data_IF_528158867996
#
_entry.id   IF_528158867996
#
_cell.length_a   1.000
_cell.length_b   1.000
_cell.length_c   1.000
_cell.angle_alpha   90.00
_cell.angle_beta   90.00
_cell.angle_gamma   90.00
#
_symmetry.space_group_name_H-M   'P 1'
#
loop_
_entity.id
_entity.type
_entity.pdbx_description
1 polymer ?
#
# COMPACT_ATOMS: atom_id res chain seq x y z
N UNK A 1 84.24 -24.63 -105.10
CA UNK A 1 83.61 -26.04 -104.12
C UNK A 1 82.46 -24.97 -103.52
N UNK A 2 80.82 -24.41 -103.80
CA UNK A 2 79.92 -25.52 -104.02
C UNK A 2 79.50 -26.17 -102.15
N UNK A 3 78.87 -25.27 -101.46
CA UNK A 3 77.70 -25.89 -101.37
C UNK A 3 76.31 -24.82 -101.53
N UNK A 4 75.40 -25.66 -102.38
CA UNK A 4 73.85 -24.49 -102.70
C UNK A 4 72.72 -25.96 -101.77
N UNK A 5 72.51 -25.51 -100.39
CA UNK A 5 71.19 -26.09 -99.52
C UNK A 5 69.99 -25.05 -99.79
N UNK A 6 69.10 -25.02 -100.92
CA UNK A 6 67.56 -24.62 -100.65
C UNK A 6 66.89 -25.18 -99.62
N UNK A 7 66.07 -24.62 -98.58
CA UNK A 7 64.98 -25.10 -98.74
C UNK A 7 64.04 -23.71 -98.28
N UNK A 8 63.35 -23.74 -99.22
CA UNK A 8 62.16 -22.96 -98.93
C UNK A 8 60.83 -23.74 -98.51
N UNK A 9 59.73 -22.83 -97.70
CA UNK A 9 58.53 -23.39 -97.49
C UNK A 9 58.76 -23.93 -95.72
N UNK A 10 58.00 -22.97 -94.98
CA UNK A 10 56.90 -22.99 -94.39
C UNK A 10 56.10 -21.78 -93.83
N UNK A 11 55.41 -21.46 -94.81
CA UNK A 11 54.67 -20.33 -94.31
C UNK A 11 53.51 -20.98 -93.53
N UNK A 12 53.21 -20.82 -92.42
CA UNK A 12 52.17 -20.70 -91.17
C UNK A 12 52.19 -19.65 -90.46
N UNK A 13 51.60 -18.44 -90.85
CA UNK A 13 50.64 -17.27 -90.58
C UNK A 13 50.31 -17.58 -88.82
N UNK A 14 50.76 -16.77 -88.14
CA UNK A 14 50.11 -16.17 -87.02
C UNK A 14 50.53 -14.97 -86.43
N UNK A 15 50.24 -14.12 -87.98
CA UNK A 15 50.18 -12.39 -87.67
C UNK A 15 48.34 -12.71 -86.75
N UNK A 16 48.92 -11.97 -85.58
CA UNK A 16 48.02 -10.78 -85.37
C UNK A 16 48.70 -9.50 -85.28
N UNK A 17 49.30 -9.03 -86.63
CA UNK A 17 49.03 -7.26 -86.43
C UNK A 17 48.55 -6.78 -85.21
N UNK A 18 48.61 -6.17 -84.67
CA UNK A 18 47.70 -5.52 -83.47
C UNK A 18 47.11 -4.21 -83.81
N UNK A 19 46.23 -4.32 -84.40
CA UNK A 19 45.48 -2.97 -84.93
C UNK A 19 45.76 -1.71 -83.79
N UNK A 20 46.47 -0.53 -84.16
CA UNK A 20 46.23 0.50 -83.70
C UNK A 20 45.25 1.02 -83.02
N UNK A 21 43.73 0.46 -83.26
CA UNK A 21 42.70 0.48 -83.04
C UNK A 21 42.41 -0.62 -81.88
N UNK A 22 42.41 -1.28 -81.81
CA UNK A 22 42.96 -2.26 -80.69
C UNK A 22 42.94 -1.83 -79.48
N UNK A 23 43.97 -1.27 -79.89
CA UNK A 23 44.95 -0.69 -78.58
C UNK A 23 44.61 1.04 -77.77
N UNK A 24 44.02 1.21 -78.90
CA UNK A 24 43.48 2.58 -78.55
C UNK A 24 41.92 2.49 -77.79
N UNK A 25 41.43 1.73 -78.33
CA UNK A 25 40.31 1.22 -77.36
C UNK A 25 40.47 0.53 -76.05
N UNK A 26 41.50 -0.36 -75.86
CA UNK A 26 42.13 -0.67 -74.39
C UNK A 26 42.61 0.33 -74.11
N UNK A 27 43.44 1.52 -74.10
CA UNK A 27 43.92 2.81 -73.19
C UNK A 27 42.58 2.89 -72.89
N UNK A 28 41.34 3.50 -73.95
CA UNK A 28 40.16 4.52 -73.21
C UNK A 28 39.44 3.80 -72.44
N UNK A 29 39.42 2.25 -72.40
CA UNK A 29 38.58 1.45 -71.60
C UNK A 29 39.61 1.72 -70.32
N UNK A 30 40.69 1.53 -70.19
CA UNK A 30 41.66 1.20 -69.00
C UNK A 30 41.43 2.95 -68.32
N UNK A 31 40.88 4.03 -69.23
CA UNK A 31 41.27 5.32 -68.43
C UNK A 31 39.67 5.72 -68.11
N UNK A 32 38.65 5.29 -68.64
CA UNK A 32 37.58 4.58 -67.46
C UNK A 32 37.69 4.44 -66.69
N UNK A 33 38.11 2.78 -66.55
CA UNK A 33 38.43 1.76 -65.32
C UNK A 33 39.50 3.22 -64.04
N UNK A 34 40.12 3.89 -64.71
CA UNK A 34 41.29 4.87 -63.82
C UNK A 34 40.29 6.12 -63.09
N UNK A 35 39.28 6.35 -63.79
CA UNK A 35 38.23 7.52 -62.92
C UNK A 35 37.51 6.98 -62.30
N UNK A 36 37.02 5.28 -62.23
CA UNK A 36 36.37 4.83 -61.39
C UNK A 36 37.26 4.23 -60.28
N UNK A 37 38.28 4.31 -60.36
CA UNK A 37 39.13 4.01 -59.10
C UNK A 37 39.64 4.85 -58.47
N UNK A 38 39.61 6.63 -59.01
CA UNK A 38 39.54 8.06 -58.57
C UNK A 38 38.34 8.03 -57.69
N UNK A 39 37.15 7.37 -58.24
CA UNK A 39 35.43 7.78 -56.96
C UNK A 39 35.90 6.72 -56.22
N UNK A 40 36.45 5.64 -56.47
CA UNK A 40 36.30 4.39 -54.85
C UNK A 40 37.46 4.61 -54.35
N UNK A 41 38.19 5.45 -54.32
CA UNK A 41 39.26 5.62 -53.79
C UNK A 41 38.61 6.90 -52.68
N UNK A 42 37.94 8.01 -53.14
CA UNK A 42 37.47 9.56 -52.53
C UNK A 42 36.15 8.64 -51.68
N UNK A 43 35.50 8.17 -52.39
CA UNK A 43 34.35 7.35 -51.18
C UNK A 43 34.82 6.26 -50.18
N UNK A 44 36.68 5.77 -49.76
CA UNK A 44 36.73 4.85 -49.24
C UNK A 44 37.14 6.01 -48.01
N UNK A 45 38.07 6.81 -48.45
CA UNK A 45 38.49 8.12 -47.36
C UNK A 45 37.15 8.62 -46.72
N UNK A 46 35.87 9.01 -47.59
CA UNK A 46 34.39 9.29 -46.55
C UNK A 46 34.37 8.72 -45.98
N UNK A 47 33.89 7.33 -45.95
CA UNK A 47 33.93 6.01 -45.33
C UNK A 47 34.85 5.56 -44.11
N UNK A 48 35.90 5.91 -44.39
CA UNK A 48 37.01 5.72 -42.86
C UNK A 48 36.96 6.93 -42.40
N UNK A 49 36.36 8.37 -42.69
CA UNK A 49 36.20 9.47 -41.95
C UNK A 49 34.53 9.23 -40.93
N UNK A 50 33.84 9.03 -42.01
CA UNK A 50 32.63 8.66 -41.07
C UNK A 50 32.60 7.17 -40.00
N UNK A 51 33.48 6.34 -40.08
CA UNK A 51 34.12 5.10 -39.14
C UNK A 51 34.33 5.52 -38.33
N UNK A 52 35.06 6.61 -38.42
CA UNK A 52 36.18 7.34 -36.85
C UNK A 52 35.58 8.01 -35.92
N UNK A 53 34.36 8.81 -36.71
CA UNK A 53 33.40 9.36 -36.13
C UNK A 53 32.22 8.58 -35.49
N UNK A 54 32.13 7.14 -35.74
CA UNK A 54 31.40 6.11 -35.76
C UNK A 54 32.20 5.59 -34.24
N UNK A 55 33.04 5.37 -34.56
CA UNK A 55 33.61 4.70 -33.03
C UNK A 55 33.81 5.66 -31.87
N UNK A 56 34.58 6.96 -32.27
CA UNK A 56 33.92 7.91 -31.04
C UNK A 56 32.83 8.54 -30.37
N UNK A 57 31.39 7.97 -31.05
CA UNK A 57 30.21 8.12 -30.50
C UNK A 57 29.50 6.84 -30.09
N UNK A 58 30.45 5.71 -30.07
CA UNK A 58 30.09 4.29 -29.50
C UNK A 58 30.81 4.67 -28.25
N UNK A 59 32.16 4.82 -28.13
CA UNK A 59 33.02 5.39 -26.85
C UNK A 59 32.59 5.98 -25.31
N UNK A 60 31.96 7.39 -26.44
CA UNK A 60 31.08 8.35 -25.55
C UNK A 60 29.44 7.22 -24.70
N UNK A 61 29.14 6.59 -25.89
CA UNK A 61 27.95 5.45 -25.39
C UNK A 61 28.35 4.88 -24.33
N UNK A 62 29.49 4.36 -24.58
CA UNK A 62 29.88 3.39 -23.51
C UNK A 62 29.80 3.74 -22.37
N UNK A 63 30.66 4.93 -22.09
CA UNK A 63 31.16 5.78 -21.15
C UNK A 63 29.78 6.47 -20.44
N UNK A 64 28.22 6.59 -21.14
CA UNK A 64 26.83 6.81 -20.44
C UNK A 64 26.29 5.80 -19.92
N UNK A 65 26.34 4.66 -20.87
CA UNK A 65 26.14 3.73 -20.40
C UNK A 65 26.89 2.77 -18.80
N UNK A 66 27.93 2.93 -19.04
CA UNK A 66 28.40 2.56 -17.27
C UNK A 66 28.50 3.42 -16.57
N UNK A 67 28.27 5.50 -16.75
CA UNK A 67 27.90 5.77 -15.43
C UNK A 67 26.20 5.81 -15.59
N UNK A 68 25.23 5.51 -16.24
CA UNK A 68 23.96 4.82 -16.12
C UNK A 68 23.67 3.61 -15.06
N UNK A 69 24.99 2.65 -15.60
CA UNK A 69 24.59 1.25 -14.47
C UNK A 69 24.97 2.03 -13.24
N UNK A 70 26.16 2.62 -12.62
CA UNK A 70 26.31 2.63 -11.98
C UNK A 70 25.47 3.75 -10.58
N UNK A 71 24.63 4.38 -11.74
CA UNK A 71 23.65 5.18 -10.83
C UNK A 71 22.71 4.60 -10.47
N UNK A 72 22.18 3.59 -11.65
CA UNK A 72 20.97 2.64 -11.09
C UNK A 72 21.26 1.95 -9.97
N UNK A 73 22.77 1.12 -9.89
CA UNK A 73 23.00 0.44 -8.78
C UNK A 73 22.35 1.38 -7.51
N UNK A 74 23.32 2.48 -7.68
CA UNK A 74 22.75 3.58 -6.11
C UNK A 74 21.31 3.87 -5.87
N UNK A 75 20.64 3.70 -6.83
CA UNK A 75 19.18 3.80 -6.77
C UNK A 75 18.62 2.67 -6.16
N UNK A 76 19.18 1.44 -6.68
CA UNK A 76 18.68 0.12 -6.29
C UNK A 76 19.04 0.03 -4.53
N UNK A 77 20.39 0.06 -4.70
CA UNK A 77 20.70 0.17 -3.14
C UNK A 77 19.36 1.41 -2.12
N UNK A 78 19.29 2.53 -2.87
CA UNK A 78 18.42 3.52 -2.15
C UNK A 78 17.00 2.91 -1.32
N UNK A 79 16.33 2.30 -2.88
CA UNK A 79 15.02 1.82 -2.72
C UNK A 79 15.01 0.63 -1.91
N UNK A 80 16.05 -0.27 -1.64
CA UNK A 80 15.78 -1.22 -0.91
C UNK A 80 15.85 -0.59 1.00
N UNK A 81 16.51 0.26 1.27
CA UNK A 81 17.09 0.83 2.18
C UNK A 81 15.47 1.47 2.53
N UNK A 82 15.10 2.19 1.95
CA UNK A 82 13.91 2.79 2.17
C UNK A 82 12.58 2.13 1.99
N UNK A 83 12.79 0.94 1.45
CA UNK A 83 11.87 -0.38 1.21
C UNK A 83 11.71 -1.02 2.80
N UNK A 84 13.01 -1.11 3.05
CA UNK A 84 13.24 -1.58 4.09
C UNK A 84 12.49 -0.63 5.75
N UNK A 85 13.30 0.42 5.63
CA UNK A 85 12.93 1.67 6.95
C UNK A 85 11.37 1.38 6.70
N UNK A 86 10.42 1.22 5.58
CA UNK A 86 8.85 1.75 5.55
C UNK A 86 8.23 0.11 5.86
N UNK A 87 8.82 -0.87 6.06
CA UNK A 87 8.38 -1.93 6.51
C UNK A 87 8.42 -1.98 7.81
N UNK A 88 9.73 -1.42 8.26
CA UNK A 88 10.10 -1.63 9.72
C UNK A 88 8.85 -0.40 10.40
N UNK A 89 8.87 1.00 10.12
CA UNK A 89 8.06 2.12 10.55
C UNK A 89 6.10 1.52 10.98
N UNK A 90 6.04 0.86 9.77
CA UNK A 90 4.87 0.04 9.59
C UNK A 90 4.55 -0.96 10.34
N UNK A 91 5.85 -1.77 10.84
CA UNK A 91 5.47 -2.70 11.83
C UNK A 91 5.49 -2.33 13.36
N UNK A 92 5.68 -1.05 13.55
CA UNK A 92 6.22 -0.27 14.55
C UNK A 92 5.23 0.52 15.08
N UNK A 93 4.63 0.86 13.90
CA UNK A 93 3.27 1.98 13.76
C UNK A 93 2.08 1.07 14.20
N UNK A 94 1.96 -0.68 13.43
CA UNK A 94 1.37 -1.27 14.25
C UNK A 94 0.88 -1.74 15.42
N UNK A 95 2.53 -2.07 16.24
CA UNK A 95 2.50 -2.35 17.45
C UNK A 95 2.09 -0.90 18.49
N UNK A 96 2.57 0.13 18.18
CA UNK A 96 2.07 1.15 19.20
C UNK A 96 0.57 1.57 18.59
N UNK A 97 0.27 1.50 17.51
CA UNK A 97 -1.53 1.11 17.81
C UNK A 97 -2.41 0.64 18.36
N UNK A 98 -1.93 -0.94 18.74
CA UNK A 98 -2.39 -1.89 19.31
C UNK A 98 -1.92 -1.66 20.47
N UNK A 99 -0.59 -0.86 21.50
CA UNK A 99 -0.45 -0.74 22.57
C UNK A 99 -1.49 0.45 23.35
N UNK A 100 -1.91 1.75 22.17
CA UNK A 100 -2.47 2.42 22.72
C UNK A 100 -3.72 2.05 22.69
N UNK A 101 -4.26 1.09 21.82
CA UNK A 101 -6.05 0.67 22.05
C UNK A 101 -6.12 0.10 23.41
N UNK A 102 -4.71 -0.45 23.20
CA UNK A 102 -4.74 -1.81 24.77
C UNK A 102 -4.84 -1.10 26.21
N UNK A 103 -4.15 -0.10 26.17
CA UNK A 103 -3.83 1.09 27.53
C UNK A 103 -5.80 2.40 27.52
N UNK A 104 -6.01 2.60 25.97
CA UNK A 104 -7.52 2.96 26.80
C UNK A 104 -8.05 1.72 27.01
N UNK A 105 -8.44 0.51 26.30
CA UNK A 105 -9.28 -0.47 26.89
C UNK A 105 -9.11 -0.63 28.25
N UNK A 106 -8.02 -0.92 28.98
CA UNK A 106 -7.90 -0.61 30.54
C UNK A 106 -8.07 0.23 31.47
N UNK A 107 -8.13 1.35 30.44
CA UNK A 107 -8.26 3.14 31.44
C UNK A 107 -9.66 3.12 31.21
N UNK A 108 -10.38 2.09 30.45
CA UNK A 108 -12.06 2.12 30.09
C UNK A 108 -12.76 1.18 30.87
N UNK A 109 -12.04 0.26 31.31
CA UNK A 109 -12.18 -1.17 31.60
C UNK A 109 -13.63 -0.85 32.72
N UNK A 110 -13.64 0.17 33.55
CA UNK A 110 -14.70 0.06 35.11
C UNK A 110 -15.48 1.21 34.46
N UNK A 111 -15.68 1.95 33.38
CA UNK A 111 -16.41 2.32 33.17
C UNK A 111 -17.82 2.27 32.02
N UNK A 112 -19.16 2.19 32.67
CA UNK A 112 -20.70 2.35 31.76
C UNK A 112 -20.80 3.69 31.51
N UNK A 113 -22.03 3.39 30.16
CA UNK A 113 -22.41 4.25 29.16
C UNK A 113 -23.91 4.10 29.86
N UNK A 114 -25.04 5.12 30.14
CA UNK A 114 -25.97 5.02 30.04
C UNK A 114 -26.38 5.90 29.20
N UNK A 115 -27.44 5.63 28.67
CA UNK A 115 -28.24 6.29 27.31
C UNK A 115 -29.83 6.49 27.73
N UNK A 116 -30.31 7.09 27.19
CA UNK A 116 -31.70 7.88 27.31
C UNK A 116 -32.04 8.28 28.56
N UNK A 117 -31.14 9.06 29.30
CA UNK A 117 -31.06 9.34 30.53
C UNK A 117 -31.74 10.72 30.46
N UNK A 118 -32.84 10.97 31.08
CA UNK A 118 -33.17 12.60 30.69
C UNK A 118 -31.66 13.33 31.15
N UNK A 119 -31.83 15.03 30.46
CA UNK A 119 -30.61 15.73 30.66
C UNK A 119 -31.19 17.21 31.32
N UNK A 120 -31.02 17.29 32.10
CA UNK A 120 -31.22 18.20 33.17
C UNK A 120 -29.96 19.39 33.48
N UNK A 121 -30.45 20.92 33.50
CA UNK A 121 -29.75 21.75 33.58
C UNK A 121 -29.07 21.84 35.15
N UNK A 122 -27.89 21.90 35.35
CA UNK A 122 -27.07 21.96 36.58
C UNK A 122 -27.67 19.91 37.06
N UNK A 123 -27.61 18.97 36.53
CA UNK A 123 -27.90 17.92 36.69
C UNK A 123 -26.50 17.10 37.85
N UNK A 124 -26.81 16.32 38.54
CA UNK A 124 -25.44 15.42 39.45
C UNK A 124 -26.18 14.09 38.28
N UNK A 125 -24.92 13.92 37.88
CA UNK A 125 -25.09 12.85 36.95
C UNK A 125 -24.90 11.23 37.72
N UNK A 126 -24.14 11.40 38.77
CA UNK A 126 -24.02 10.34 40.22
C UNK A 126 -25.60 10.27 40.79
N UNK A 127 -25.93 11.29 41.23
CA UNK A 127 -27.27 11.33 41.80
C UNK A 127 -28.18 10.32 40.77
N UNK A 128 -28.49 10.95 40.05
CA UNK A 128 -29.48 10.13 38.98
C UNK A 128 -28.49 9.06 38.28
N UNK A 129 -27.53 8.11 38.63
CA UNK A 129 -27.24 7.41 38.16
C UNK A 129 -27.25 5.82 39.75
N UNK A 130 -27.45 6.72 40.80
CA UNK A 130 -27.72 5.90 42.26
C UNK A 130 -29.45 5.76 42.07
N UNK A 131 -29.97 6.57 41.74
CA UNK A 131 -31.69 6.40 41.83
C UNK A 131 -32.03 5.50 40.67
N UNK A 132 -30.97 5.55 39.37
CA UNK A 132 -31.30 4.83 38.64
C UNK A 132 -31.67 3.07 38.90
N UNK A 133 -30.04 2.79 40.00
CA UNK A 133 -29.75 1.57 40.16
C UNK A 133 -30.86 1.37 41.26
N UNK A 134 -31.00 2.43 42.29
CA UNK A 134 -32.20 1.66 43.22
C UNK A 134 -33.54 1.68 42.64
N UNK A 135 -33.99 2.34 41.83
CA UNK A 135 -35.39 2.52 41.07
C UNK A 135 -35.80 1.28 40.54
N UNK A 136 -34.91 1.21 39.83
CA UNK A 136 -34.62 0.37 38.20
C UNK A 136 -34.18 -0.99 38.31
N UNK A 137 -32.92 -1.03 39.42
CA UNK A 137 -32.37 -1.84 38.91
C UNK A 137 -32.39 -2.91 40.26
N UNK A 138 -32.70 -2.37 41.36
CA UNK A 138 -33.20 -2.63 42.63
C UNK A 138 -31.43 -2.62 43.84
N UNK A 139 -30.89 -1.95 43.40
CA UNK A 139 -30.08 -2.22 44.20
C UNK A 139 -29.96 -1.55 45.82
N UNK A 140 -29.93 -2.16 46.64
CA UNK A 140 -30.38 -1.21 47.97
C UNK A 140 -28.87 0.03 48.84
N UNK A 141 -29.20 1.02 49.17
CA UNK A 141 -28.50 2.13 49.25
C UNK A 141 -27.08 2.31 48.40
N UNK A 142 -27.51 2.44 47.14
CA UNK A 142 -26.80 2.79 45.95
C UNK A 142 -26.02 3.68 46.39
N UNK A 143 -25.91 4.90 46.38
CA UNK A 143 -25.48 5.82 47.08
C UNK A 143 -24.51 5.49 48.26
N UNK A 144 -24.54 4.67 48.85
CA UNK A 144 -23.48 4.57 50.30
C UNK A 144 -22.55 3.51 49.83
N UNK A 145 -23.13 2.02 49.28
CA UNK A 145 -22.39 0.93 49.24
C UNK A 145 -21.78 0.87 47.26
N UNK A 146 -22.24 1.70 46.40
CA UNK A 146 -21.75 1.94 45.18
C UNK A 146 -20.86 2.80 44.86
N UNK A 147 -19.73 3.05 44.78
CA UNK A 147 -18.59 4.00 44.32
C UNK A 147 -18.44 4.66 43.18
N UNK A 148 -18.46 5.77 42.67
CA UNK A 148 -18.18 5.98 41.54
C UNK A 148 -17.44 7.31 41.80
N UNK A 149 -15.85 7.12 41.22
CA UNK A 149 -15.19 8.04 41.41
C UNK A 149 -15.28 8.75 40.41
N UNK A 150 -16.00 9.26 38.97
CA UNK A 150 -16.52 10.21 38.18
C UNK A 150 -17.53 9.86 37.15
N UNK A 151 -18.59 10.75 37.13
CA UNK A 151 -19.47 10.69 36.38
C UNK A 151 -20.30 11.88 35.45
N UNK A 152 -20.08 11.72 33.96
CA UNK A 152 -20.31 13.41 33.42
C UNK A 152 -21.60 12.67 31.72
N UNK A 153 -22.27 13.59 31.39
CA UNK A 153 -22.45 13.45 29.70
C UNK A 153 -21.38 14.05 29.14
N UNK A 154 -21.21 12.77 27.65
CA UNK A 154 -20.33 12.54 26.80
C UNK A 154 -20.90 13.89 25.89
N UNK A 155 -19.95 14.48 25.36
CA UNK A 155 -19.72 15.40 24.13
C UNK A 155 -20.57 16.58 24.56
N UNK A 156 -20.75 18.01 23.95
CA UNK A 156 -20.82 19.29 23.63
C UNK A 156 -22.62 19.06 23.51
N UNK A 157 -23.40 19.38 24.05
CA UNK A 157 -24.81 19.98 24.16
C UNK A 157 -24.63 20.70 23.08
N UNK A 158 -25.18 20.22 21.78
CA UNK A 158 -25.52 21.63 20.48
C UNK A 158 -27.05 21.88 20.94
N UNK A 159 -27.26 23.15 20.06
CA UNK A 159 -28.09 23.76 19.93
C UNK A 159 -29.25 23.51 19.04
N UNK A 160 -30.23 22.54 19.78
CA UNK A 160 -31.67 21.89 19.19
C UNK A 160 -31.03 20.98 19.42
N UNK A 161 -30.58 20.16 19.64
CA UNK A 161 -30.39 18.87 19.90
C UNK A 161 -31.28 17.99 21.07
N UNK A 162 -32.34 17.79 21.12
CA UNK A 162 -33.60 17.49 21.78
C UNK A 162 -32.65 15.59 22.35
N UNK A 163 -32.19 15.27 21.76
CA UNK A 163 -31.69 13.72 22.40
C UNK A 163 -30.85 14.03 23.56
N UNK A 164 -31.11 12.96 24.73
CA UNK A 164 -30.08 13.35 25.66
C UNK A 164 -28.90 12.64 25.52
N UNK A 165 -27.43 13.11 25.94
CA UNK A 165 -26.21 12.97 25.79
C UNK A 165 -25.74 11.46 26.82
N UNK A 166 -25.33 10.40 26.45
CA UNK A 166 -24.68 9.38 27.09
C UNK A 166 -23.66 10.33 28.00
N UNK A 167 -24.24 9.28 29.65
CA UNK A 167 -23.70 9.61 30.90
C UNK A 167 -22.35 8.17 30.47
N UNK A 168 -21.14 8.66 30.92
CA UNK A 168 -19.97 7.74 31.58
C UNK A 168 -19.91 8.03 32.99
N UNK A 169 -19.70 7.10 33.19
CA UNK A 169 -19.46 7.03 34.39
C UNK A 169 -18.20 5.69 34.75
N UNK A 170 -17.18 6.13 35.80
CA UNK A 170 -15.60 4.86 36.16
C UNK A 170 -16.48 4.52 37.46
N UNK A 171 -16.40 3.85 37.81
CA UNK A 171 -16.69 3.13 39.09
C UNK A 171 -15.56 2.93 39.35
N UNK A 172 -15.37 2.42 41.06
CA UNK A 172 -13.87 2.20 41.37
C UNK A 172 -13.68 0.92 41.96
N UNK A 173 -15.03 -0.15 41.79
CA UNK A 173 -15.31 -1.53 42.06
C UNK A 173 -15.20 -2.28 40.83
N UNK A 174 -14.35 -3.12 39.98
CA UNK A 174 -14.85 -3.90 39.12
C UNK A 174 -16.08 -4.72 38.87
N UNK A 175 -16.43 -5.50 39.96
CA UNK A 175 -17.46 -6.01 40.80
C UNK A 175 -18.96 -5.39 40.54
N UNK A 176 -18.77 -4.42 40.95
CA UNK A 176 -20.42 -3.39 40.65
C UNK A 176 -20.32 -2.63 39.96
N UNK A 177 -19.50 -2.90 38.39
CA UNK A 177 -19.66 -2.20 37.22
C UNK A 177 -20.21 -4.07 36.92
N UNK A 178 -19.60 -4.67 36.80
CA UNK A 178 -20.14 -6.40 36.34
C UNK A 178 -21.77 -6.63 37.22
N UNK A 179 -21.73 -6.40 38.26
CA UNK A 179 -23.23 -6.38 38.89
C UNK A 179 -24.29 -5.62 38.15
N UNK A 180 -23.66 -4.44 38.34
CA UNK A 180 -25.11 -3.58 37.37
C UNK A 180 -25.28 -4.05 35.93
N UNK A 181 -23.87 -4.60 34.92
CA UNK A 181 -24.27 -4.90 33.88
C UNK A 181 -25.24 -6.46 34.11
N UNK A 182 -25.11 -7.17 34.71
CA UNK A 182 -25.84 -8.58 34.88
C UNK A 182 -26.81 -8.00 35.00
N UNK A 183 -27.38 -6.71 35.91
CA UNK A 183 -28.77 -6.38 35.74
C UNK A 183 -29.34 -5.62 34.28
N UNK A 184 -28.69 -4.81 33.94
CA UNK A 184 -29.55 -4.28 32.56
C UNK A 184 -30.02 -5.23 31.94
N UNK A 185 -30.41 -6.19 31.91
CA UNK A 185 -31.52 -6.72 31.08
C UNK A 185 -32.89 -6.55 31.71
N UNK A 186 -32.86 -5.84 32.53
CA UNK A 186 -34.28 -5.56 33.78
C UNK A 186 -34.59 -4.27 33.12
N UNK A 187 -33.58 -3.52 32.04
CA UNK A 187 -34.41 -2.26 31.92
C UNK A 187 -34.95 -2.33 30.12
N UNK A 188 -34.67 -3.74 29.31
CA UNK A 188 -34.97 -3.27 28.16
C UNK A 188 -36.50 -3.04 27.88
N UNK A 189 -37.57 -4.04 28.81
CA UNK A 189 -38.96 -3.80 28.59
C UNK A 189 -39.52 -2.48 29.61
N UNK A 190 -38.59 -1.60 29.83
CA UNK A 190 -39.25 -0.53 30.36
C UNK A 190 -39.75 0.89 30.03
N UNK A 191 -40.87 1.33 30.17
CA UNK A 191 -40.85 2.31 29.29
C UNK A 191 -40.11 3.48 29.23
N UNK A 192 -39.05 3.68 30.41
CA UNK A 192 -38.09 4.44 30.41
C UNK A 192 -37.14 4.56 28.78
N UNK A 193 -36.72 3.34 28.35
CA UNK A 193 -36.22 2.93 27.01
C UNK A 193 -34.50 2.96 27.52
N UNK A 194 -33.87 2.79 28.96
CA UNK A 194 -33.07 3.57 29.22
C UNK A 194 -31.94 2.12 29.12
N UNK A 195 -31.04 2.84 28.25
CA UNK A 195 -29.68 1.75 27.91
C UNK A 195 -28.51 1.58 28.76
N UNK A 196 -27.86 0.74 29.24
CA UNK A 196 -26.59 0.34 30.12
C UNK A 196 -25.50 -0.43 28.84
N UNK A 197 -24.71 0.32 29.03
CA UNK A 197 -23.50 -0.51 27.92
C UNK A 197 -21.65 -0.02 28.42
N UNK A 198 -20.69 -1.49 28.64
CA UNK A 198 -19.74 -1.02 28.63
C UNK A 198 -19.18 0.63 27.21
N UNK A 199 -18.13 1.03 28.21
CA UNK A 199 -17.38 1.93 27.23
C UNK A 199 -16.07 0.88 26.68
N UNK A 200 -15.80 1.62 25.16
CA UNK A 200 -14.88 0.72 24.76
C UNK A 200 -13.93 1.78 23.96
N UNK A 201 -12.66 1.71 23.83
CA UNK A 201 -12.15 2.90 22.35
C UNK A 201 -13.24 2.93 21.39
N UNK A 202 -12.88 3.94 20.70
CA UNK A 202 -13.71 4.32 19.44
C UNK A 202 -13.04 3.37 18.45
N UNK A 203 -11.67 2.58 18.16
CA UNK A 203 -11.45 1.55 17.16
C UNK A 203 -12.75 0.34 17.36
N UNK A 204 -12.32 -0.35 18.94
CA UNK A 204 -13.22 -1.78 19.16
C UNK A 204 -15.04 -1.12 18.89
N UNK A 205 -15.36 0.19 19.43
CA UNK A 205 -16.87 0.39 19.46
C UNK A 205 -17.19 0.55 17.94
N UNK A 206 -16.28 1.00 16.92
CA UNK A 206 -16.78 1.17 15.54
C UNK A 206 -16.63 -0.42 15.06
N UNK A 207 -15.76 -1.38 15.20
CA UNK A 207 -16.07 -2.58 15.02
C UNK A 207 -17.17 -3.72 15.92
N UNK A 208 -17.03 -3.46 16.63
CA UNK A 208 -18.76 -4.08 17.66
C UNK A 208 -20.16 -3.61 16.66
N UNK A 209 -20.13 -1.77 16.38
CA UNK A 209 -21.28 -1.61 15.48
C UNK A 209 -21.55 -2.45 14.44
N UNK A 210 -20.17 -2.59 13.31
CA UNK A 210 -20.34 -3.06 12.53
C UNK A 210 -20.28 -4.61 12.48
N UNK A 211 -19.98 -5.35 13.39
CA UNK A 211 -20.56 -6.72 14.00
C UNK A 211 -22.11 -6.98 14.76
N UNK A 212 -22.51 -5.87 14.83
CA UNK A 212 -23.66 -5.94 15.83
C UNK A 212 -25.05 -6.32 15.17
N UNK A 213 -25.06 -6.13 13.55
CA UNK A 213 -26.38 -6.39 12.88
C UNK A 213 -26.21 -8.16 12.87
N UNK A 214 -25.18 -8.37 12.49
CA UNK A 214 -24.74 -10.08 12.35
C UNK A 214 -25.20 -10.89 13.96
N UNK A 215 -24.38 -10.46 14.90
CA UNK A 215 -24.34 -10.62 16.61
C UNK A 215 -26.37 -10.68 16.67
N UNK A 216 -26.78 -10.18 15.88
CA UNK A 216 -28.23 -9.90 16.35
C UNK A 216 -29.01 -11.07 15.53
N UNK A 217 -28.48 -11.19 14.12
CA UNK A 217 -29.09 -12.19 13.65
C UNK A 217 -28.67 -13.73 14.29
N UNK A 218 -27.41 -14.26 14.41
CA UNK A 218 -27.14 -15.10 15.21
C UNK A 218 -28.20 -15.35 16.29
N UNK A 219 -27.97 -14.25 17.14
CA UNK A 219 -28.96 -14.72 18.18
C UNK A 219 -30.58 -14.73 17.85
N UNK A 220 -31.52 -13.91 17.16
CA UNK A 220 -32.70 -14.35 16.83
C UNK A 220 -32.58 -15.65 15.93
N UNK A 221 -31.40 -16.26 15.45
CA UNK A 221 -30.98 -17.70 14.42
C UNK A 221 -31.28 -18.50 15.91
N UNK A 222 -31.31 -18.14 17.30
CA UNK A 222 -31.35 -18.84 18.34
C UNK A 222 -29.51 -19.89 18.57
N UNK A 223 -28.06 -19.05 17.32
CA UNK A 223 -27.37 -19.62 17.56
C UNK A 223 -26.40 -19.17 18.99
N UNK A 224 -25.44 -19.45 19.47
CA UNK A 224 -24.70 -18.85 20.56
C UNK A 224 -23.79 -17.80 19.86
N UNK A 225 -24.06 -16.37 19.99
CA UNK A 225 -23.44 -15.41 19.48
C UNK A 225 -23.06 -14.99 20.66
N UNK A 226 -21.73 -14.18 20.91
CA UNK A 226 -20.92 -13.35 21.73
C UNK A 226 -19.95 -12.87 21.24
N UNK A 227 -19.60 -11.31 21.64
CA UNK A 227 -19.02 -10.33 21.23
C UNK A 227 -17.75 -9.81 21.94
N UNK A 228 -17.00 -10.41 22.10
CA UNK A 228 -15.36 -10.27 22.83
C UNK A 228 -14.54 -9.40 22.24
N UNK A 229 -14.64 -7.82 23.39
CA UNK A 229 -13.39 -6.59 22.39
C UNK A 229 -14.33 -6.69 20.88
N UNK A 230 -13.69 -6.46 20.30
CA UNK A 230 -13.61 -6.01 18.32
C UNK A 230 -14.39 -7.29 17.52
N UNK A 231 -14.59 -8.65 18.37
CA UNK A 231 -14.33 -9.76 17.71
C UNK A 231 -15.95 -10.62 17.99
N UNK A 232 -16.59 -10.70 17.05
CA UNK A 232 -18.20 -11.91 17.19
C UNK A 232 -17.41 -13.19 17.18
N UNK A 233 -17.84 -13.87 17.95
CA UNK A 233 -18.03 -15.54 17.98
C UNK A 233 -19.46 -16.02 17.58
N UNK A 234 -19.25 -17.45 16.40
CA UNK A 234 -20.89 -17.38 16.61
C UNK A 234 -20.42 -19.25 16.66
N UNK A 235 -21.19 -19.96 17.50
CA UNK A 235 -21.10 -21.34 17.95
C UNK A 235 -19.27 -21.67 18.72
N UNK A 236 -19.01 -20.64 18.98
CA UNK A 236 -17.84 -20.36 19.41
C UNK A 236 -16.51 -20.32 18.61
N UNK A 237 -16.83 -20.27 17.52
CA UNK A 237 -16.03 -20.19 16.23
C UNK A 237 -15.64 -18.45 15.82
N UNK A 238 -14.83 -17.77 15.13
CA UNK A 238 -14.67 -16.87 15.01
C UNK A 238 -15.42 -16.44 14.02
N UNK A 239 -16.62 -15.33 13.85
CA UNK A 239 -16.95 -14.65 12.68
C UNK A 239 -15.89 -14.05 11.42
N UNK A 240 -15.42 -14.57 10.76
CA UNK A 240 -14.67 -13.58 9.40
C UNK A 240 -15.93 -13.16 8.48
N UNK A 241 -16.71 -12.30 8.68
CA UNK A 241 -17.47 -11.10 7.80
C UNK A 241 -17.05 -10.07 7.71
#
# INVERSE_FOLDING_TARGET
MEDKGTEKEMNKNFGSEVKLQDIFELISGMSKKMDKLDIIQENMENIQTELKEVRKSIEYAHSEIDDLKKENEKKAQVQRETTERINKLEADNTTLLNSVIDLKARSMRDNLLFYNMPEESDENTTAMIHKLLEEKLGFEDAAMKIKIDRSHRLGKKKRGETKARPIVAKFNFHQDKVSIMRNAKKLKDTASRIGISEQFPEEIARERKRLYPEFKKARRNNLKATLVRDKLFINGELFRG
#
